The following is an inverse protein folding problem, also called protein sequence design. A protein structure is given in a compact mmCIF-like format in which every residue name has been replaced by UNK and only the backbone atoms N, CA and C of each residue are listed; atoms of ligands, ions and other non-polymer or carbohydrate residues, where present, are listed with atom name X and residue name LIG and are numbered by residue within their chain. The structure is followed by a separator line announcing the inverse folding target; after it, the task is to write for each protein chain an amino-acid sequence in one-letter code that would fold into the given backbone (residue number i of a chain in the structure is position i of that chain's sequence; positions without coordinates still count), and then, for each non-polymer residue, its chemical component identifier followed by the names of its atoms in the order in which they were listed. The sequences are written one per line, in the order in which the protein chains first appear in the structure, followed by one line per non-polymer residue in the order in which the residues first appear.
data_IF_845126282615
#
_entry.id   IF_845126282615
#
_cell.length_a   1.000
_cell.length_b   1.000
_cell.length_c   1.000
_cell.angle_alpha   90.00
_cell.angle_beta   90.00
_cell.angle_gamma   90.00
#
_symmetry.space_group_name_H-M   'P 1'
#
loop_
_entity.id
_entity.type
_entity.pdbx_description
1 polymer ?
#
# COMPACT_ATOMS: atom_id res chain seq x y z
N UNK A 1 -6.04 8.43 17.08
CA UNK A 1 -6.95 7.84 16.60
C UNK A 1 -6.79 6.02 16.46
N UNK A 2 -8.17 5.64 16.40
CA UNK A 2 -7.74 4.15 17.16
C UNK A 2 -7.85 3.44 15.66
N UNK A 3 -8.10 3.73 14.66
CA UNK A 3 -7.90 3.06 13.62
C UNK A 3 -6.28 3.49 13.06
N UNK A 4 -5.76 4.65 13.21
CA UNK A 4 -4.15 4.68 12.68
C UNK A 4 -3.60 4.49 13.74
N UNK A 5 -3.65 3.73 15.14
CA UNK A 5 -2.97 2.73 15.84
C UNK A 5 -3.30 1.20 15.27
N UNK A 6 -3.98 0.75 14.73
CA UNK A 6 -4.87 -0.51 14.16
C UNK A 6 -3.62 -1.09 13.05
N UNK A 7 -3.45 0.18 11.84
CA UNK A 7 -2.60 0.66 10.74
C UNK A 7 -1.06 0.15 11.21
N UNK A 8 -0.81 0.78 12.09
CA UNK A 8 0.75 1.19 12.99
C UNK A 8 1.16 -0.45 13.49
N UNK A 9 0.15 -1.34 14.18
CA UNK A 9 0.46 -2.95 14.77
C UNK A 9 0.51 -3.93 13.55
N UNK A 10 -0.41 -3.30 12.30
CA UNK A 10 -0.55 -4.40 11.57
C UNK A 10 0.45 -4.62 10.68
N UNK A 11 1.51 -3.41 10.02
CA UNK A 11 2.22 -2.74 10.03
C UNK A 11 4.04 -2.74 10.14
N UNK A 12 3.68 -3.17 11.31
CA UNK A 12 5.01 -2.88 12.28
C UNK A 12 6.20 -4.18 11.72
N UNK A 13 7.65 -3.59 11.64
CA UNK A 13 8.11 -4.46 11.24
C UNK A 13 8.07 -4.65 9.71
N UNK A 14 7.76 -4.22 8.92
CA UNK A 14 8.10 -4.04 7.74
C UNK A 14 8.80 -2.96 7.12
N UNK A 15 9.71 -3.49 6.26
CA UNK A 15 10.65 -2.45 5.77
C UNK A 15 9.63 -1.29 4.99
N UNK A 16 10.06 -0.07 4.69
CA UNK A 16 9.85 1.17 3.75
C UNK A 16 8.43 1.48 4.57
N UNK A 17 8.17 1.33 5.17
CA UNK A 17 6.38 1.29 6.01
C UNK A 17 6.34 2.21 7.45
N UNK A 18 6.51 3.26 7.41
CA UNK A 18 5.66 4.33 8.59
C UNK A 18 4.33 4.74 8.45
N UNK A 19 3.71 3.99 9.03
CA UNK A 19 2.30 4.87 8.98
C UNK A 19 1.63 5.76 10.07
N UNK A 20 2.41 6.83 9.47
CA UNK A 20 2.03 7.93 10.76
C UNK A 20 0.69 9.01 10.51
N UNK A 21 0.09 8.44 9.37
CA UNK A 21 -1.54 9.12 9.02
C UNK A 21 -1.92 8.34 8.10
N UNK A 22 -3.36 8.75 7.70
CA UNK A 22 -4.32 7.63 6.67
C UNK A 22 -4.20 8.65 5.44
N UNK A 23 -3.47 9.16 4.91
CA UNK A 23 -3.46 10.00 3.51
C UNK A 23 -1.75 10.12 2.94
N UNK A 24 -0.68 10.57 3.07
CA UNK A 24 0.64 10.37 2.71
C UNK A 24 1.28 8.84 3.19
N UNK A 25 1.36 8.59 3.76
CA UNK A 25 1.80 7.00 4.72
C UNK A 25 1.28 5.95 3.62
N UNK A 26 0.59 5.99 2.96
CA UNK A 26 -0.18 4.86 1.92
C UNK A 26 0.12 5.14 0.25
N UNK A 27 0.66 6.79 0.09
CA UNK A 27 1.44 6.89 -1.08
C UNK A 27 2.34 5.49 -1.86
N UNK A 28 3.43 5.15 -1.34
CA UNK A 28 4.51 4.16 -2.18
C UNK A 28 4.13 2.98 -2.06
N UNK A 29 2.36 3.10 -2.12
CA UNK A 29 1.84 1.27 -1.88
C UNK A 29 2.15 0.12 -1.32
N UNK A 30 3.82 0.16 -0.63
CA UNK A 30 4.38 -0.70 0.28
C UNK A 30 3.21 -0.97 1.61
N UNK A 31 2.71 0.79 2.22
CA UNK A 31 1.71 -0.08 3.42
C UNK A 31 0.46 -1.01 2.55
N UNK A 32 0.05 -1.03 1.94
CA UNK A 32 -1.09 -1.38 1.39
C UNK A 32 -0.65 -3.04 0.79
N UNK A 33 0.35 -2.68 0.41
CA UNK A 33 1.45 -4.73 0.33
C UNK A 33 1.97 -5.00 1.64
N UNK A 34 2.37 -4.86 2.58
CA UNK A 34 2.24 -4.72 3.70
C UNK A 34 1.41 -5.80 4.71
N UNK A 35 0.08 -5.05 4.54
CA UNK A 35 -1.67 -4.94 5.25
C UNK A 35 -1.94 -6.64 4.34
N UNK A 36 -1.79 -6.58 3.15
CA UNK A 36 -2.08 -7.98 2.29
C UNK A 36 -0.84 -9.11 2.67
N UNK A 37 0.30 -8.72 2.81
CA UNK A 37 1.21 -9.99 3.03
C UNK A 37 1.07 -10.07 4.41
N UNK A 38 0.46 -9.24 5.55
CA UNK A 38 0.30 -9.91 7.25
C UNK A 38 -1.08 -10.67 6.99
N UNK A 39 -2.02 -10.53 6.41
CA UNK A 39 -3.27 -11.50 6.23
C UNK A 39 -2.63 -12.68 5.53
N UNK A 40 -2.01 -12.62 4.19
CA UNK A 40 -1.50 -13.93 3.81
C UNK A 40 -0.59 -13.67 2.81
N UNK A 41 0.78 -13.81 3.82
CA UNK A 41 2.05 -13.70 3.54
C UNK A 41 2.38 -14.69 1.69
N UNK A 42 1.81 -15.56 1.38
CA UNK A 42 1.90 -15.58 -0.17
C UNK A 42 1.60 -15.26 -1.15
N UNK A 43 0.12 -14.08 -1.31
CA UNK A 43 0.23 -13.85 -2.04
C UNK A 43 0.95 -12.39 -2.54
N UNK A 44 1.85 -12.05 -2.13
CA UNK A 44 3.22 -10.87 -2.14
C UNK A 44 4.69 -10.98 -1.87
N UNK A 45 5.00 -11.46 -2.78
CA UNK A 45 6.43 -11.25 -2.53
C UNK A 45 7.33 -10.01 -1.90
N UNK A 46 6.84 -9.61 -0.58
CA UNK A 46 7.07 -8.17 -0.13
C UNK A 46 8.11 -7.32 0.28
N UNK A 47 9.34 -8.66 0.19
CA UNK A 47 10.60 -8.36 0.39
C UNK A 47 11.36 -8.30 -1.15
N UNK A 48 10.72 -8.56 -1.99
CA UNK A 48 11.16 -8.23 -3.23
C UNK A 48 10.76 -6.35 -3.77
N UNK A 49 10.06 -5.99 -3.60
CA UNK A 49 8.94 -4.59 -3.35
C UNK A 49 10.06 -3.33 -3.47
N UNK A 50 10.30 -2.65 -4.25
CA UNK A 50 10.64 -1.06 -4.04
C UNK A 50 9.95 0.07 -3.67
N UNK A 51 10.13 0.93 -2.69
CA UNK A 51 9.79 1.73 -2.66
C UNK A 51 9.88 3.05 -3.84
N UNK A 52 10.36 2.85 -4.44
CA UNK A 52 10.42 3.79 -5.49
C UNK A 52 9.44 3.42 -6.83
N UNK A 53 9.06 2.51 -6.64
CA UNK A 53 7.86 1.43 -7.50
C UNK A 53 6.57 1.35 -7.56
N UNK A 54 6.26 2.98 -7.06
CA UNK A 54 5.06 3.29 -6.55
C UNK A 54 3.87 2.59 -7.49
N UNK A 55 3.64 3.14 -8.36
CA UNK A 55 2.56 2.90 -9.60
C UNK A 55 2.43 1.20 -9.56
N UNK A 56 3.52 0.87 -10.05
CA UNK A 56 3.61 -0.96 -9.44
C UNK A 56 2.98 -1.64 -8.26
N UNK A 57 3.25 -1.13 -7.17
CA UNK A 57 2.79 -1.37 -5.56
C UNK A 57 1.41 -1.23 -5.15
N UNK A 58 1.10 0.19 -5.94
CA UNK A 58 -0.31 -0.08 -5.83
C UNK A 58 -1.34 -0.87 -7.05
N UNK A 59 -0.62 -0.49 -7.51
CA UNK A 59 -1.67 -1.49 -8.78
C UNK A 59 -1.99 -3.36 -8.25
N UNK A 60 -0.32 -3.75 -7.69
CA UNK A 60 -0.01 -4.80 -7.14
C UNK A 60 -1.40 -5.09 -6.43
N UNK A 61 -1.32 -4.53 -5.05
CA UNK A 61 -1.97 -4.42 -4.19
C UNK A 61 -3.79 -4.23 -4.27
N UNK A 62 -4.30 -3.70 -5.17
CA UNK A 62 -5.49 -3.36 -5.87
C UNK A 62 -5.93 -5.27 -6.30
N UNK A 63 -4.76 -5.31 -7.73
CA UNK A 63 -5.49 -6.77 -8.37
C UNK A 63 -5.23 -7.71 -7.25
N UNK A 64 -4.39 -8.14 -6.15
CA UNK A 64 -4.63 -8.81 -5.10
C UNK A 64 -5.56 -8.44 -4.41
N UNK A 65 -6.46 -7.49 -3.81
CA UNK A 65 -7.12 -7.28 -3.05
C UNK A 65 -8.43 -7.59 -3.56
N UNK A 66 -8.83 -7.03 -4.71
CA UNK A 66 -10.19 -7.55 -5.90
C UNK A 66 -10.06 -9.10 -6.09
N UNK A 67 -9.05 -9.69 -6.37
CA UNK A 67 -9.17 -11.24 -7.00
C UNK A 67 -9.16 -11.59 -5.41
N UNK A 68 -8.28 -11.45 -4.49
CA UNK A 68 -8.41 -12.44 -3.55
C UNK A 68 -9.46 -12.40 -2.37
N UNK A 69 -9.82 -11.29 -2.18
CA UNK A 69 -10.71 -10.74 -1.67
C UNK A 69 -11.71 -9.98 -1.83
N UNK A 70 -11.77 -9.96 -2.62
CA UNK A 70 -13.45 -9.31 -3.66
C UNK A 70 -13.35 -7.96 -3.30
N UNK A 71 -12.69 -6.56 -3.31
CA UNK A 71 -12.60 -5.74 -2.78
C UNK A 71 -12.18 -5.05 -3.91
N UNK A 72 -12.90 -4.49 -4.64
CA UNK A 72 -13.01 -3.51 -5.64
C UNK A 72 -12.16 -1.77 -5.03
N UNK A 73 -11.36 -1.07 -5.72
CA UNK A 73 -10.68 -0.50 -5.41
C UNK A 73 -11.29 0.46 -5.29
N UNK A 74 -11.97 1.85 -4.35
CA UNK A 74 -12.24 3.31 -4.52
C UNK A 74 -12.10 4.22 -5.26
N UNK A 75 -10.60 4.34 -5.25
CA UNK A 75 -10.36 4.96 -6.12
C UNK A 75 -8.95 4.39 -7.10
N UNK A 76 -8.44 5.30 -7.70
CA UNK A 76 -7.57 4.74 -9.02
C UNK A 76 -6.23 4.53 -8.65
N UNK A 77 -5.03 4.84 -9.54
CA UNK A 77 -3.71 4.75 -8.72
C UNK A 77 -3.48 5.68 -9.57
N UNK A 78 -3.65 7.05 -10.12
CA UNK A 78 -3.32 7.86 -10.59
C UNK A 78 -3.71 8.77 -9.51
N UNK A 79 -4.90 8.87 -9.04
CA UNK A 79 -5.62 9.40 -7.94
C UNK A 79 -4.83 9.20 -6.19
N UNK A 80 -3.93 8.07 -6.61
CA UNK A 80 -3.81 7.65 -4.93
C UNK A 80 -2.67 8.12 -5.06
N UNK A 81 -1.33 8.40 -6.16
CA UNK A 81 -0.14 9.06 -6.60
C UNK A 81 -0.42 10.16 -6.59
N UNK A 82 -1.08 11.49 -6.54
CA UNK A 82 -1.41 12.84 -6.24
C UNK A 82 -0.52 13.65 -5.51
N UNK A 83 0.54 14.46 -5.60
CA UNK A 83 0.45 15.34 -7.22
C UNK A 83 0.99 14.00 -8.13
N UNK A 84 0.60 14.41 -9.47
CA UNK A 84 0.65 13.51 -10.36
C UNK A 84 2.49 13.07 -10.62
N UNK A 85 3.06 12.24 -10.61
CA UNK A 85 4.27 11.81 -10.75
C UNK A 85 5.27 12.31 -11.39
N UNK A 86 4.17 13.52 -12.68
CA UNK A 86 5.04 14.13 -13.84
C UNK A 86 5.02 15.61 -13.29
N UNK A 87 4.46 15.87 -12.01
CA UNK A 87 4.19 17.40 -11.27
C UNK A 87 5.67 17.78 -10.42
N UNK A 88 6.60 16.76 -10.00
CA UNK A 88 7.43 16.91 -9.06
C UNK A 88 8.66 16.89 -9.82
N UNK A 89 8.83 17.29 -11.59
CA UNK A 89 9.37 17.07 -12.54
C UNK A 89 10.43 18.65 -12.83
#
# INVERSE_FOLDING_TARGET
NAALKLHQQQTHGYRGVAVCDLTTSWKSGLALCALIHRCRPDLIDYDSLDESAVEENIHLAFDVAEQEFGISPLMTVEEMSWPPLNALN
#
